data_IF_276856500858
#
_entry.id   IF_276856500858
#
_cell.length_a   1.000
_cell.length_b   1.000
_cell.length_c   1.000
_cell.angle_alpha   90.00
_cell.angle_beta   90.00
_cell.angle_gamma   90.00
#
_symmetry.space_group_name_H-M   'P 1'
#
loop_
_entity.id
_entity.type
_entity.pdbx_description
1 polymer ?
#
# COMPACT_ATOMS: atom_id res chain seq x y z
N UNK A 1 -0.39 -13.91 1.72
CA UNK A 1 -0.27 -12.86 2.61
C UNK A 1 -0.84 -13.09 3.22
N UNK A 2 -0.28 -13.11 4.72
CA UNK A 2 -0.70 -13.01 6.19
C UNK A 2 -1.69 -11.83 6.77
N UNK A 3 -2.49 -12.13 7.00
CA UNK A 3 -3.44 -10.99 7.81
C UNK A 3 -2.95 -11.65 9.60
N UNK A 4 -2.52 -11.01 10.55
CA UNK A 4 -2.57 -10.88 11.59
C UNK A 4 -2.86 -10.26 13.00
N UNK A 5 -3.11 -10.27 13.92
CA UNK A 5 -3.51 -10.03 14.85
C UNK A 5 -2.37 -9.51 16.04
N UNK A 6 -2.03 -8.49 17.15
CA UNK A 6 -1.25 -8.36 18.10
C UNK A 6 -2.42 -7.77 18.66
N UNK A 7 -2.41 -8.82 19.90
CA UNK A 7 -3.40 -8.32 21.51
C UNK A 7 -2.60 -7.77 22.55
N UNK A 8 -2.24 -6.76 23.27
CA UNK A 8 -1.87 -6.02 24.53
C UNK A 8 -2.56 -6.64 25.29
N UNK A 9 -2.52 -7.96 26.17
CA UNK A 9 -2.78 -8.31 27.25
C UNK A 9 -3.01 -7.54 28.69
N UNK A 10 -2.83 -6.00 28.86
CA UNK A 10 -3.30 -5.59 29.97
C UNK A 10 -4.06 -4.65 29.28
N UNK A 11 -3.87 -4.09 28.02
CA UNK A 11 -4.72 -2.36 27.49
C UNK A 11 -6.52 -3.49 27.01
N UNK A 12 -6.27 -4.61 26.53
CA UNK A 12 -7.16 -5.24 25.87
C UNK A 12 -7.07 -4.73 23.56
N UNK A 13 -5.99 -3.24 23.94
CA UNK A 13 -5.73 -3.25 22.81
C UNK A 13 -5.51 -4.54 21.45
N UNK A 14 -5.91 -4.34 20.46
CA UNK A 14 -5.82 -4.99 19.29
C UNK A 14 -5.56 -4.65 18.52
N UNK A 15 -3.94 -4.89 17.62
CA UNK A 15 -3.59 -4.50 16.27
C UNK A 15 -3.51 -5.15 15.17
N UNK A 16 -3.99 -4.51 14.11
CA UNK A 16 -4.21 -5.71 13.15
C UNK A 16 -2.89 -5.50 11.74
N UNK A 17 -2.28 -5.78 11.49
CA UNK A 17 -1.12 -6.09 10.51
C UNK A 17 -1.32 -7.04 9.69
N UNK A 18 -0.67 -6.72 8.42
CA UNK A 18 -0.25 -7.64 7.26
C UNK A 18 1.00 -7.60 6.59
N UNK A 19 1.72 -9.54 7.05
CA UNK A 19 3.16 -9.58 6.25
C UNK A 19 2.81 -10.86 5.19
N UNK A 20 3.92 -10.55 4.29
CA UNK A 20 4.13 -11.70 2.92
C UNK A 20 5.11 -12.52 3.47
N UNK A 21 5.86 -12.72 4.57
CA UNK A 21 6.57 -13.77 4.94
C UNK A 21 6.41 -14.73 6.45
N UNK A 22 6.88 -14.02 7.41
CA UNK A 22 6.50 -14.51 8.93
C UNK A 22 5.61 -13.74 9.49
N UNK A 23 5.26 -14.22 10.25
CA UNK A 23 4.47 -13.18 11.58
C UNK A 23 5.43 -12.83 12.62
N UNK A 24 6.31 -14.01 13.09
CA UNK A 24 7.39 -14.06 13.65
C UNK A 24 8.40 -12.70 13.80
N UNK A 25 8.97 -12.66 12.20
CA UNK A 25 10.03 -11.86 11.61
C UNK A 25 9.82 -10.34 11.69
N UNK A 26 8.49 -10.41 11.79
CA UNK A 26 7.68 -9.05 11.40
C UNK A 26 7.32 -8.25 13.11
N UNK A 27 7.13 -9.31 13.79
CA UNK A 27 6.78 -9.14 15.39
C UNK A 27 8.15 -8.47 15.88
N UNK A 28 9.29 -9.29 15.65
CA UNK A 28 10.50 -9.25 15.99
C UNK A 28 11.08 -7.64 15.44
N UNK A 29 10.81 -7.06 13.89
CA UNK A 29 11.16 -5.54 13.42
C UNK A 29 9.96 -5.09 14.37
N UNK A 30 9.29 -5.42 15.09
CA UNK A 30 7.92 -3.94 15.68
C UNK A 30 9.03 -3.86 16.80
N UNK A 31 9.32 -5.29 18.03
CA UNK A 31 10.41 -5.00 18.84
C UNK A 31 11.05 -4.21 19.06
N UNK A 32 12.11 -4.67 17.60
CA UNK A 32 13.42 -3.45 17.23
C UNK A 32 12.91 -2.05 17.34
N UNK A 33 12.05 -1.67 16.29
CA UNK A 33 11.76 -0.61 15.61
C UNK A 33 10.74 0.42 17.54
N UNK A 34 10.34 -0.25 18.35
CA UNK A 34 9.55 0.59 19.78
C UNK A 34 11.28 0.86 20.38
N UNK A 35 12.00 -0.10 20.35
CA UNK A 35 13.48 0.54 20.84
C UNK A 35 14.03 1.91 20.07
N UNK A 36 13.40 2.10 18.96
CA UNK A 36 14.02 3.12 18.65
C UNK A 36 12.76 4.49 18.85
N UNK A 37 13.33 5.47 19.36
CA UNK A 37 12.80 7.01 19.89
C UNK A 37 11.82 7.30 18.85
N UNK A 38 11.96 7.55 17.38
CA UNK A 38 11.70 7.97 16.27
C UNK A 38 9.93 7.28 16.05
N UNK A 39 9.39 6.09 16.89
CA UNK A 39 8.65 5.65 15.92
C UNK A 39 7.14 6.04 17.25
N UNK A 40 6.65 7.01 16.63
CA UNK A 40 5.43 7.53 17.48
C UNK A 40 4.01 6.96 17.36
N UNK A 41 4.18 5.62 16.31
CA UNK A 41 2.98 4.59 16.34
C UNK A 41 2.28 4.25 17.99
N UNK A 42 1.25 3.80 18.28
CA UNK A 42 0.61 3.27 19.75
C UNK A 42 1.31 2.10 19.90
N UNK A 43 1.52 1.44 18.95
CA UNK A 43 1.87 -0.06 19.47
C UNK A 43 3.35 0.25 19.71
N UNK A 44 4.14 1.27 19.47
CA UNK A 44 5.39 1.12 20.09
C UNK A 44 5.71 2.05 21.30
N UNK A 45 4.77 2.84 21.81
CA UNK A 45 4.63 2.94 23.06
C UNK A 45 4.19 2.30 24.01
N UNK A 46 2.56 1.42 23.67
CA UNK A 46 2.54 0.19 24.59
C UNK A 46 3.50 -0.88 24.52
N UNK A 47 4.21 -0.89 23.22
CA UNK A 47 5.71 -2.04 23.75
C UNK A 47 6.68 -1.33 24.57
N UNK A 48 6.71 -0.14 24.53
CA UNK A 48 8.04 0.25 25.51
C UNK A 48 7.05 0.72 27.38
N UNK A 49 6.11 1.07 27.40
CA UNK A 49 5.53 0.59 28.25
C UNK A 49 5.06 0.07 29.63
N UNK A 50 4.42 -1.26 28.45
CA UNK A 50 4.02 -2.56 29.28
C UNK A 50 4.91 -3.38 29.30
N UNK A 51 6.17 -3.77 27.61
CA UNK A 51 6.96 -4.63 27.34
C UNK A 51 6.19 -5.25 26.59
N UNK A 52 6.87 -5.95 25.79
CA UNK A 52 6.79 -6.85 24.57
C UNK A 52 6.73 -8.76 25.34
N UNK A 53 6.70 -8.59 26.48
CA UNK A 53 5.84 -9.95 26.80
C UNK A 53 4.08 -9.59 27.34
N UNK A 54 4.06 -8.51 27.13
CA UNK A 54 2.63 -8.55 27.53
C UNK A 54 1.62 -8.36 25.98
N UNK A 55 2.00 -8.87 25.23
CA UNK A 55 1.75 -9.31 23.83
C UNK A 55 1.70 -10.44 23.20
N UNK A 56 0.76 -10.92 22.68
CA UNK A 56 0.55 -12.01 22.50
C UNK A 56 -0.12 -11.94 20.84
N UNK A 57 0.83 -12.53 20.13
CA UNK A 57 0.52 -12.81 18.26
C UNK A 57 0.24 -13.76 17.80
N UNK A 58 -1.10 -13.31 17.15
CA UNK A 58 -1.90 -14.36 16.49
C UNK A 58 -2.16 -14.35 15.61
N UNK A 59 -1.97 -15.39 14.20
CA UNK A 59 -2.14 -15.15 12.78
C UNK A 59 -3.54 -15.53 12.75
N UNK A 60 -4.27 -14.57 12.09
CA UNK A 60 -5.84 -14.40 11.62
C UNK A 60 -6.42 -15.24 10.65
N UNK A 61 -5.60 -14.60 9.64
CA UNK A 61 -5.67 -16.01 8.39
C UNK A 61 -4.50 -15.99 7.03
N UNK A 62 -4.62 -16.61 6.42
CA UNK A 62 -3.83 -16.32 5.36
C UNK A 62 -4.60 -15.81 3.85
N UNK A 63 -3.86 -14.67 3.26
CA UNK A 63 -5.08 -14.78 2.12
C UNK A 63 -4.17 -14.82 0.63
N UNK A 64 -5.12 -15.77 0.01
CA UNK A 64 -4.31 -16.15 -1.20
C UNK A 64 -3.94 -14.70 -2.09
N UNK A 65 -4.95 -13.95 -2.10
CA UNK A 65 -5.09 -12.42 -3.26
C UNK A 65 -4.76 -11.28 -2.35
N UNK A 66 -4.64 -9.75 -3.17
CA UNK A 66 -4.57 -8.72 -2.82
C UNK A 66 -6.14 -8.43 -2.38
N UNK A 67 -7.30 -8.67 -2.87
CA UNK A 67 -9.10 -8.24 -2.17
C UNK A 67 -9.00 -9.19 -1.29
N UNK A 68 -8.85 -10.64 -1.55
CA UNK A 68 -8.87 -11.75 -0.16
C UNK A 68 -8.37 -10.50 1.30
N UNK A 69 -6.76 -10.68 0.77
CA UNK A 69 -5.83 -9.95 2.44
C UNK A 69 -6.84 -8.50 2.73
N UNK A 70 -7.89 -8.16 1.57
CA UNK A 70 -8.47 -6.71 2.15
C UNK A 70 -9.70 -6.79 3.36
N UNK A 71 -10.13 -7.93 2.33
CA UNK A 71 -11.37 -8.61 2.94
C UNK A 71 -11.03 -9.10 4.03
N UNK A 72 -10.61 -9.72 4.56
CA UNK A 72 -9.90 -10.35 5.77
C UNK A 72 -9.19 -9.37 6.69
N UNK A 73 -8.61 -8.28 6.19
CA UNK A 73 -8.49 -6.90 7.32
C UNK A 73 -9.12 -6.29 7.41
N UNK A 74 -10.26 -5.94 6.42
CA UNK A 74 -11.56 -5.31 6.92
C UNK A 74 -12.20 -5.79 8.28
N UNK A 75 -12.56 -7.67 8.03
CA UNK A 75 -12.99 -7.86 8.45
C UNK A 75 -12.18 -8.26 10.12
N UNK A 76 -11.16 -8.42 10.08
CA UNK A 76 -10.31 -8.67 11.45
C UNK A 76 -10.34 -7.53 12.41
N UNK A 77 -10.54 -6.24 11.62
CA UNK A 77 -10.40 -4.86 11.77
C UNK A 77 -12.19 -4.55 12.57
N UNK A 78 -13.01 -5.07 12.21
CA UNK A 78 -14.44 -4.90 12.67
C UNK A 78 -14.46 -6.03 13.83
N UNK A 79 -13.84 -7.03 13.63
CA UNK A 79 -14.25 -7.97 14.83
C UNK A 79 -13.79 -7.89 16.09
N UNK A 80 -12.43 -7.57 15.93
CA UNK A 80 -11.72 -6.71 17.24
C UNK A 80 -11.49 -5.40 17.65
N UNK A 81 -12.41 -4.74 16.58
CA UNK A 81 -11.93 -2.77 16.66
C UNK A 81 -10.81 -2.60 16.97
N UNK A 82 -10.18 -2.95 16.32
CA UNK A 82 -8.66 -2.88 16.05
C UNK A 82 -7.92 -1.48 15.78
N UNK A 83 -6.75 -1.42 16.15
CA UNK A 83 -5.85 -0.10 15.47
C UNK A 83 -5.05 -0.68 14.30
N UNK A 84 -5.11 -0.44 12.69
CA UNK A 84 -4.57 -0.30 11.73
C UNK A 84 -3.03 -0.25 12.44
N UNK A 85 -2.13 -1.41 11.70
CA UNK A 85 -0.51 -1.11 11.82
C UNK A 85 0.08 -1.23 10.11
N UNK A 86 -1.44 -1.17 9.41
CA UNK A 86 -0.83 -1.25 7.95
C UNK A 86 -0.40 0.73 7.67
N UNK A 87 1.01 0.71 7.05
CA UNK A 87 1.53 2.23 6.94
C UNK A 87 2.90 2.08 8.06
N UNK A 88 2.49 1.46 9.21
CA UNK A 88 3.38 1.81 10.22
C UNK A 88 5.00 1.58 9.92
N UNK A 89 5.75 2.76 10.13
CA UNK A 89 7.29 2.36 9.77
C UNK A 89 7.91 2.05 11.01
N UNK A 90 8.32 0.85 10.86
CA UNK A 90 9.52 -0.33 11.45
C UNK A 90 10.53 -0.16 11.24
N UNK A 91 11.53 0.24 10.72
CA UNK A 91 12.63 0.80 10.17
C UNK A 91 13.26 2.64 10.55
N UNK A 92 14.19 2.81 10.73
CA UNK A 92 14.82 3.72 10.30
C UNK A 92 15.03 4.01 9.50
N UNK A 93 14.72 5.22 8.77
CA UNK A 93 15.03 5.55 7.32
C UNK A 93 16.86 5.55 7.28
N UNK A 94 17.14 4.58 6.72
CA UNK A 94 18.33 3.92 6.82
C UNK A 94 19.16 5.43 6.03
N UNK A 95 20.56 6.17 6.89
CA UNK A 95 20.93 7.29 6.07
C UNK A 95 21.28 7.06 5.27
N UNK A 96 20.99 7.71 3.82
CA UNK A 96 21.41 7.67 2.54
C UNK A 96 22.49 8.31 3.22
N UNK A 97 23.81 7.65 2.67
CA UNK A 97 24.74 7.80 2.18
C UNK A 97 25.15 8.87 1.21
N UNK A 98 24.79 10.16 1.23
CA UNK A 98 25.30 11.17 0.38
C UNK A 98 26.85 10.83 -0.02
N UNK A 99 26.50 9.83 -1.18
CA UNK A 99 28.05 9.94 -1.35
C UNK A 99 28.49 11.11 -1.88
N UNK A 100 29.67 11.86 -0.08
CA UNK A 100 29.89 13.15 -1.35
C UNK A 100 31.18 13.35 -2.18
N UNK A 101 30.31 13.34 -3.15
CA UNK A 101 31.52 13.72 -4.99
C UNK A 101 32.33 14.47 -4.47
N UNK A 102 33.36 14.64 -3.99
CA UNK A 102 34.95 14.56 -3.54
C UNK A 102 34.87 15.34 -5.69
N UNK A 103 34.82 16.97 -5.16
CA UNK A 103 34.97 17.36 -6.80
C UNK A 103 36.71 17.78 -7.10
N UNK A 104 36.67 16.61 -7.99
CA UNK A 104 37.93 16.74 -8.45
C UNK A 104 38.53 18.11 -9.50
N UNK A 105 39.57 18.67 -8.86
CA UNK A 105 40.20 19.59 -9.41
C UNK A 105 40.45 19.62 -10.62
N UNK A 106 39.86 20.40 -11.68
CA UNK A 106 40.38 20.41 -12.90
C UNK A 106 41.87 20.40 -13.48
N UNK A 107 42.76 19.85 -14.17
CA UNK A 107 43.63 19.99 -15.20
C UNK A 107 43.34 19.63 -16.61
N UNK A 108 43.81 20.51 -17.58
CA UNK A 108 43.69 20.00 -19.22
C UNK A 108 44.46 18.97 -19.70
N UNK A 109 43.60 19.04 -20.74
CA UNK A 109 43.90 17.90 -22.08
C UNK A 109 44.10 16.73 -22.25
N UNK A 110 44.23 15.18 -23.17
CA UNK A 110 43.97 15.62 -24.61
C UNK A 110 43.51 14.59 -25.05
N UNK A 111 42.31 15.08 -26.19
CA UNK A 111 41.36 14.61 -26.78
C UNK A 111 41.58 13.04 -27.23
N UNK A 112 40.37 12.14 -27.15
CA UNK A 112 40.42 10.92 -27.89
C UNK A 112 38.79 10.68 -28.39
N UNK A 113 38.76 9.86 -29.78
CA UNK A 113 37.13 9.50 -29.73
C UNK A 113 36.02 8.46 -29.36
N UNK A 114 34.83 8.46 -29.18
CA UNK A 114 33.89 7.80 -28.68
C UNK A 114 33.85 6.59 -29.04
N UNK A 115 34.04 5.38 -28.31
CA UNK A 115 33.21 3.99 -28.76
C UNK A 115 31.93 3.55 -27.91
N UNK A 116 31.18 3.15 -28.70
CA UNK A 116 29.80 2.81 -28.08
C UNK A 116 29.65 1.38 -27.32
N UNK A 117 29.77 1.14 -26.10
CA UNK A 117 28.84 0.20 -25.65
C UNK A 117 27.51 0.60 -24.53
N UNK A 118 26.53 -0.03 -24.27
CA UNK A 118 25.45 0.42 -23.99
C UNK A 118 25.09 0.70 -22.33
N UNK A 119 24.93 1.74 -22.22
CA UNK A 119 24.00 1.96 -20.55
C UNK A 119 23.32 0.64 -20.20
N UNK A 120 23.10 0.27 -19.12
CA UNK A 120 22.10 -0.35 -18.55
C UNK A 120 21.25 0.49 -17.45
N UNK A 121 19.96 0.90 -18.67
CA UNK A 121 18.99 1.81 -17.49
C UNK A 121 19.04 1.16 -16.59
N UNK A 122 19.15 2.48 -15.47
CA UNK A 122 19.27 2.77 -13.64
C UNK A 122 17.95 3.13 -14.04
N UNK A 123 16.61 2.36 -13.66
CA UNK A 123 15.55 2.98 -12.99
C UNK A 123 15.78 4.26 -12.28
N UNK A 124 15.53 5.74 -12.72
CA UNK A 124 15.52 6.59 -11.93
C UNK A 124 14.74 6.68 -10.65
N UNK A 125 16.15 6.77 -9.84
CA UNK A 125 15.75 7.42 -8.04
C UNK A 125 14.75 8.29 -8.37
N UNK A 126 13.07 7.71 -7.78
CA UNK A 126 12.32 8.63 -7.59
C UNK A 126 12.08 9.93 -6.17
N UNK A 127 12.90 10.47 -6.05
CA UNK A 127 12.80 11.71 -5.51
C UNK A 127 13.37 13.03 -5.99
N UNK A 128 12.12 13.74 -6.43
CA UNK A 128 12.82 15.10 -6.77
C UNK A 128 12.62 16.31 -5.77
N UNK A 129 13.33 16.50 -5.40
CA UNK A 129 13.29 17.83 -4.15
C UNK A 129 12.65 19.08 -4.67
N UNK A 130 11.72 19.04 -4.99
CA UNK A 130 10.87 20.42 -4.90
C UNK A 130 9.36 20.21 -4.83
N UNK A 131 9.01 20.45 -3.33
CA UNK A 131 7.40 20.95 -3.27
C UNK A 131 6.71 21.19 -4.10
N UNK A 132 7.09 21.90 -5.32
CA UNK A 132 6.15 22.11 -6.50
C UNK A 132 6.47 20.65 -7.84
N UNK A 133 7.04 19.83 -7.34
CA UNK A 133 6.81 18.31 -8.35
C UNK A 133 6.24 17.91 -8.01
N UNK A 134 6.15 17.61 -6.31
CA UNK A 134 5.29 16.46 -5.58
C UNK A 134 3.75 16.99 -5.79
N UNK A 135 3.79 17.80 -5.72
CA UNK A 135 1.84 18.83 -5.87
C UNK A 135 1.91 18.36 -7.43
N UNK A 136 1.97 18.51 -8.42
CA UNK A 136 2.31 17.89 -9.66
C UNK A 136 2.04 16.35 -9.87
N UNK A 137 3.08 16.05 -9.36
CA UNK A 137 2.79 14.49 -9.20
C UNK A 137 1.10 13.73 -8.70
N UNK A 138 1.58 14.17 -7.45
CA UNK A 138 0.11 13.76 -6.75
C UNK A 138 -1.31 14.19 -7.53
N UNK A 139 -1.34 15.64 -7.86
CA UNK A 139 -2.52 15.91 -8.90
C UNK A 139 -2.81 15.43 -10.08
N UNK A 140 -1.73 14.92 -11.34
CA UNK A 140 -1.75 13.66 -12.13
C UNK A 140 -1.94 12.55 -11.25
N UNK A 141 -1.89 12.01 -10.09
CA UNK A 141 -2.22 10.61 -9.91
C UNK A 141 -3.94 10.45 -9.48
N UNK A 142 -4.12 11.65 -9.00
CA UNK A 142 -5.67 11.93 -9.00
C UNK A 142 -6.60 12.18 -10.29
N UNK A 143 -5.97 12.37 -11.26
CA UNK A 143 -6.76 12.88 -12.15
C UNK A 143 -6.66 11.20 -13.41
N UNK A 144 -5.90 10.47 -13.24
CA UNK A 144 -5.70 9.41 -13.91
C UNK A 144 -6.43 8.35 -13.30
N UNK A 145 -7.00 8.39 -11.76
CA UNK A 145 -7.93 7.29 -10.85
C UNK A 145 -9.25 7.74 -10.77
N UNK A 146 -9.24 9.17 -11.18
CA UNK A 146 -11.01 9.62 -11.56
C UNK A 146 -11.30 8.99 -12.86
N UNK A 147 -10.17 8.89 -13.81
CA UNK A 147 -10.56 8.88 -15.59
C UNK A 147 -10.96 7.36 -15.48
N UNK A 148 -10.10 6.30 -14.46
CA UNK A 148 -10.44 5.39 -14.41
C UNK A 148 -11.85 4.88 -14.09
N UNK A 149 -12.45 5.56 -12.90
CA UNK A 149 -13.24 5.52 -12.13
C UNK A 149 -14.79 5.70 -12.69
N UNK A 150 -14.24 7.04 -13.71
CA UNK A 150 -15.31 7.78 -14.48
C UNK A 150 -15.73 6.37 -15.56
N UNK A 151 -14.64 5.55 -16.47
CA UNK A 151 -14.50 5.11 -17.60
C UNK A 151 -15.21 3.02 -16.67
N UNK A 152 -14.85 3.09 -15.24
CA UNK A 152 -15.48 2.16 -15.05
C UNK A 152 -17.18 2.56 -14.73
N UNK A 153 -17.08 3.61 -14.54
CA UNK A 153 -18.96 3.83 -14.13
C UNK A 153 -19.80 4.24 -15.68
N UNK A 154 -19.14 4.70 -16.29
CA UNK A 154 -19.81 4.33 -17.62
C UNK A 154 -19.68 3.21 -18.45
N UNK A 155 -18.90 2.34 -18.41
CA UNK A 155 -19.21 1.01 -18.74
C UNK A 155 -19.86 0.31 -18.23
N UNK A 156 -20.14 0.58 -16.47
CA UNK A 156 -21.43 -0.31 -15.82
C UNK A 156 -22.81 0.71 -16.48
N UNK A 157 -22.78 2.27 -16.68
CA UNK A 157 -23.96 2.75 -17.20
C UNK A 157 -24.44 2.06 -18.74
N UNK A 158 -23.53 1.75 -18.93
CA UNK A 158 -24.12 1.40 -20.57
C UNK A 158 -24.19 -0.25 -20.55
N UNK A 159 -23.36 -1.10 -19.96
CA UNK A 159 -24.53 -2.31 -19.62
C UNK A 159 -25.86 -2.13 -18.96
N UNK A 160 -25.85 -1.90 -17.78
CA UNK A 160 -27.09 -1.54 -17.26
C UNK A 160 -28.49 -1.31 -18.71
N UNK A 161 -27.71 0.12 -19.62
CA UNK A 161 -29.02 0.45 -20.36
C UNK A 161 -28.92 -0.70 -21.44
N UNK A 162 -27.84 -1.57 -22.00
CA UNK A 162 -28.15 -2.42 -22.84
C UNK A 162 -29.27 -3.49 -21.97
N UNK A 163 -29.07 -3.65 -20.51
CA UNK A 163 -30.16 -5.17 -19.97
C UNK A 163 -31.44 -3.99 -19.98
N UNK A 164 -31.54 -2.99 -19.78
CA UNK A 164 -32.99 -2.26 -19.72
C UNK A 164 -33.29 -2.64 -20.88
N UNK A 165 -32.85 -2.03 -22.13
CA UNK A 165 -33.25 -2.45 -23.60
C UNK A 165 -33.46 -4.03 -23.84
N UNK A 166 -33.04 -4.53 -23.52
CA UNK A 166 -33.40 -6.31 -23.76
C UNK A 166 -34.43 -6.51 -23.02
N UNK A 167 -34.50 -6.35 -21.96
CA UNK A 167 -35.82 -5.92 -20.81
C UNK A 167 -37.37 -5.06 -21.50
N UNK A 168 -36.93 -4.26 -21.83
CA UNK A 168 -38.14 -3.33 -22.21
C UNK A 168 -38.67 -4.00 -23.77
N UNK A 169 -37.30 -4.70 -24.96
CA UNK A 169 -37.90 -5.54 -25.76
C UNK A 169 -38.75 -7.20 -25.88
N UNK A 170 -38.25 -7.51 -24.09
CA UNK A 170 -38.67 -8.43 -23.69
C UNK A 170 -39.92 -8.23 -23.77
N UNK A 171 -40.59 -7.06 -23.17
CA UNK A 171 -41.63 -6.54 -22.23
C UNK A 171 -43.13 -6.38 -23.77
N UNK A 172 -42.09 -5.68 -24.45
CA UNK A 172 -42.86 -5.68 -25.94
C UNK A 172 -43.57 -7.08 -26.64
N UNK A 173 -42.53 -7.84 -26.22
CA UNK A 173 -42.98 -9.07 -27.17
C UNK A 173 -43.57 -10.32 -25.99
N UNK A 174 -43.33 -10.04 -24.67
CA UNK A 174 -44.48 -10.30 -24.17
C UNK A 174 -45.91 -9.83 -24.13
N UNK A 175 -46.15 -8.77 -24.23
CA UNK A 175 -47.52 -8.23 -24.42
C UNK A 175 -48.09 -8.52 -25.68
N UNK A 176 -47.42 -8.82 -26.52
CA UNK A 176 -48.39 -9.43 -28.04
C UNK A 176 -48.34 -10.65 -28.02
N UNK A 177 -48.26 -11.69 -27.15
CA UNK A 177 -48.43 -13.02 -26.93
C UNK A 177 -49.67 -13.18 -26.39
N UNK A 178 -50.15 -11.95 -25.02
CA UNK A 178 -51.13 -12.35 -24.22
C UNK A 178 -52.49 -11.50 -24.93
N UNK A 179 -52.47 -11.27 -26.05
CA UNK A 179 -53.90 -10.51 -27.25
C UNK A 179 -54.53 -11.37 -28.17
N UNK A 180 -53.52 -12.65 -28.03
CA UNK A 180 -54.25 -14.00 -28.92
C UNK A 180 -54.83 -14.62 -27.96
#
# INVERSE_FOLDING_TARGET
MIVFTITNDVTDEVYVGTTKVSIEERWKQYQEAAKLDHTAARLYKDIRDFGAKSFSVSEYAVAFDREDQKDLFDEAMEEHQGISLVGVKTTVPKPVKVAVKKTAVKKPAVKKAPVKKPAKEKVSSGRTNSAAKERAIKEAISEEKAERETQKLMKAAAEAQEMRDIMARLDNRGSSLKKR
#
